data_IF_553278213102
#
_entry.id   IF_553278213102
#
_cell.length_a   1.000
_cell.length_b   1.000
_cell.length_c   1.000
_cell.angle_alpha   90.00
_cell.angle_beta   90.00
_cell.angle_gamma   90.00
#
_symmetry.space_group_name_H-M   'P 1'
#
loop_
_entity.id
_entity.type
_entity.pdbx_description
1 polymer ?
#
# COMPACT_ATOMS: atom_id res chain seq x y z
N UNK A 1 2.18 3.51 -0.15
CA UNK A 1 3.18 2.67 -0.13
C UNK A 1 4.19 2.78 -0.68
N UNK A 2 5.12 1.51 -0.80
CA UNK A 2 6.29 1.40 -1.65
C UNK A 2 6.04 1.45 -3.15
N UNK A 3 4.98 0.72 -3.59
CA UNK A 3 4.75 0.38 -4.87
C UNK A 3 4.29 1.59 -5.34
N UNK A 4 3.32 2.48 -4.84
CA UNK A 4 3.13 3.85 -5.38
C UNK A 4 3.71 4.94 -5.40
N UNK A 5 4.68 5.06 -4.24
CA UNK A 5 5.99 6.09 -4.06
C UNK A 5 7.28 5.51 -5.47
N UNK A 6 7.50 4.24 -5.61
CA UNK A 6 8.75 3.95 -6.61
C UNK A 6 7.92 3.94 -8.32
N UNK A 7 6.43 3.97 -8.27
CA UNK A 7 5.80 3.87 -9.57
C UNK A 7 5.70 5.01 -9.63
N UNK A 8 5.33 6.52 -9.36
CA UNK A 8 5.76 7.78 -9.27
C UNK A 8 7.17 7.93 -9.21
N UNK A 9 8.33 8.09 -8.58
CA UNK A 9 8.92 8.22 -8.58
C UNK A 9 10.15 8.02 -10.26
N UNK A 10 9.85 6.76 -10.84
CA UNK A 10 9.62 5.73 -11.84
C UNK A 10 9.85 6.74 -12.90
N UNK A 11 8.22 7.33 -13.04
CA UNK A 11 7.65 7.54 -14.25
C UNK A 11 7.73 9.12 -14.25
N UNK A 12 7.91 9.64 -13.15
CA UNK A 12 8.89 10.77 -13.03
C UNK A 12 9.94 10.88 -13.36
N UNK A 13 10.74 10.41 -13.15
CA UNK A 13 12.65 10.12 -13.48
C UNK A 13 12.78 10.02 -15.28
N UNK A 14 12.14 9.16 -15.50
CA UNK A 14 11.94 9.21 -17.08
C UNK A 14 11.10 10.40 -17.79
N UNK A 15 10.21 10.36 -17.53
CA UNK A 15 9.63 11.93 -18.03
C UNK A 15 10.26 13.31 -18.19
N UNK A 16 10.99 13.31 -17.17
CA UNK A 16 11.98 14.37 -17.00
C UNK A 16 12.91 14.14 -17.86
N UNK A 17 13.96 13.41 -18.33
CA UNK A 17 14.81 13.49 -19.33
C UNK A 17 14.70 14.31 -20.37
N UNK A 18 12.87 14.29 -20.66
CA UNK A 18 12.54 14.74 -22.36
C UNK A 18 11.82 15.77 -22.19
N UNK A 19 10.65 16.15 -21.40
CA UNK A 19 9.79 17.06 -20.78
C UNK A 19 9.58 17.30 -19.11
N UNK A 20 9.88 18.73 -19.66
CA UNK A 20 10.36 19.32 -17.69
C UNK A 20 9.00 20.02 -17.23
N UNK A 21 7.94 20.29 -18.11
CA UNK A 21 6.67 20.51 -17.56
C UNK A 21 6.12 19.40 -16.88
N UNK A 22 6.72 18.81 -16.21
CA UNK A 22 5.98 17.25 -14.83
C UNK A 22 6.16 17.90 -13.25
N UNK A 23 4.95 17.52 -13.04
CA UNK A 23 4.91 17.63 -11.46
C UNK A 23 4.08 16.52 -10.73
N UNK A 24 4.17 16.14 -9.41
CA UNK A 24 3.82 14.66 -9.07
C UNK A 24 2.91 15.21 -7.85
N UNK A 25 2.37 14.51 -7.10
CA UNK A 25 1.17 14.82 -6.35
C UNK A 25 0.91 13.04 -5.30
N UNK A 26 0.94 12.98 -4.30
CA UNK A 26 1.09 12.45 -3.60
C UNK A 26 -0.21 12.34 -2.90
N UNK A 27 -1.32 11.79 -2.67
CA UNK A 27 -2.65 12.21 -1.90
C UNK A 27 -2.02 11.42 -0.25
N UNK A 28 -2.41 12.46 0.83
CA UNK A 28 -2.45 12.66 1.71
C UNK A 28 -3.25 11.67 2.60
N UNK A 29 -2.74 10.55 2.97
CA UNK A 29 -3.44 9.72 3.64
C UNK A 29 -4.60 9.76 4.97
N UNK A 30 -4.43 10.86 5.92
CA UNK A 30 -5.18 11.09 6.25
C UNK A 30 -6.56 11.75 5.96
N UNK A 31 -5.89 12.98 5.20
CA UNK A 31 -6.78 14.09 5.39
C UNK A 31 -8.01 13.72 3.34
N UNK A 32 -7.26 12.67 3.24
CA UNK A 32 -7.92 12.78 1.61
C UNK A 32 -8.03 10.95 1.59
N UNK A 33 -7.73 9.92 2.38
CA UNK A 33 -7.55 8.65 2.04
C UNK A 33 -6.40 8.08 0.87
N UNK A 34 -6.81 7.19 0.28
CA UNK A 34 -5.90 6.40 -0.52
C UNK A 34 -6.89 6.67 -1.88
N UNK A 35 -5.51 6.28 -3.23
CA UNK A 35 -6.02 6.31 -4.40
C UNK A 35 -6.55 7.50 -5.15
N UNK A 36 -6.98 7.88 -5.71
CA UNK A 36 -7.07 9.47 -6.42
C UNK A 36 -8.45 9.79 -5.71
N UNK A 37 -8.24 10.94 -5.19
CA UNK A 37 -8.62 12.34 -4.33
C UNK A 37 -9.44 13.30 -5.57
N UNK A 38 -10.31 13.69 -5.48
CA UNK A 38 -11.39 15.20 -5.61
C UNK A 38 -10.50 16.41 -5.25
N UNK A 39 -9.34 16.68 -4.13
CA UNK A 39 -8.73 17.44 -4.20
C UNK A 39 -7.37 17.65 -4.57
N UNK A 40 -6.45 16.03 -5.34
CA UNK A 40 -5.52 16.30 -6.17
C UNK A 40 -5.98 16.30 -7.35
N UNK A 41 -7.70 15.95 -7.87
CA UNK A 41 -7.92 16.87 -8.72
C UNK A 41 -7.77 18.39 -9.03
N UNK A 42 -8.39 18.88 -8.15
CA UNK A 42 -8.82 20.41 -7.67
C UNK A 42 -7.02 20.99 -8.11
N UNK A 43 -6.28 20.60 -7.56
CA UNK A 43 -4.89 20.88 -7.43
C UNK A 43 -4.28 20.93 -8.83
N UNK A 44 -4.44 20.03 -9.76
CA UNK A 44 -4.32 19.48 -11.16
C UNK A 44 -5.07 20.68 -12.03
N UNK A 45 -6.18 21.48 -11.77
CA UNK A 45 -7.16 22.33 -12.33
C UNK A 45 -6.33 23.40 -12.27
N UNK A 46 -6.26 23.96 -10.97
CA UNK A 46 -5.21 25.32 -10.15
C UNK A 46 -3.93 25.35 -10.49
N UNK A 47 -3.72 24.52 -10.96
CA UNK A 47 -2.00 24.36 -11.44
C UNK A 47 -1.77 24.09 -13.07
N UNK A 48 -3.40 24.10 -13.95
CA UNK A 48 -3.54 23.98 -15.41
C UNK A 48 -2.87 22.99 -15.66
N UNK A 49 -2.94 21.84 -15.30
CA UNK A 49 -2.19 20.36 -15.37
C UNK A 49 -3.07 19.83 -16.52
N UNK A 50 -3.46 19.48 -17.41
CA UNK A 50 -4.05 18.84 -18.54
C UNK A 50 -4.37 17.48 -18.72
N UNK A 51 -3.46 16.69 -17.94
CA UNK A 51 -3.33 15.25 -17.68
C UNK A 51 -2.36 14.85 -16.45
N UNK A 52 -3.51 13.48 -16.00
CA UNK A 52 -2.44 13.01 -14.71
C UNK A 52 -2.99 11.49 -15.12
N UNK A 53 -1.43 10.96 -15.05
CA UNK A 53 -0.76 9.61 -14.75
C UNK A 53 -1.34 9.15 -13.75
N UNK A 54 -1.76 8.17 -13.29
CA UNK A 54 -2.47 7.79 -12.44
C UNK A 54 -1.76 6.55 -12.16
N UNK A 55 -0.77 5.90 -10.94
CA UNK A 55 0.13 4.99 -10.64
C UNK A 55 -0.32 4.06 -9.61
N UNK A 56 -0.56 2.90 -9.37
CA UNK A 56 -0.64 1.79 -8.67
C UNK A 56 -2.02 2.33 -7.89
N UNK A 57 -3.07 2.79 -8.63
CA UNK A 57 -4.30 3.41 -7.96
C UNK A 57 -5.31 3.59 -9.29
N UNK A 58 -6.43 3.95 -9.22
CA UNK A 58 -6.75 4.51 -10.04
C UNK A 58 -8.28 3.31 -10.77
N UNK A 59 -8.30 2.39 -10.60
CA UNK A 59 -9.35 1.39 -11.76
C UNK A 59 -10.52 1.48 -11.27
N UNK A 60 -10.96 2.18 -9.92
CA UNK A 60 -12.28 1.96 -9.29
C UNK A 60 -12.52 3.49 -8.74
N UNK A 61 -11.65 4.46 -9.49
CA UNK A 61 -11.90 5.71 -8.85
C UNK A 61 -12.67 6.35 -10.41
N UNK A 62 -14.12 6.00 -10.47
CA UNK A 62 -15.33 6.39 -11.32
C UNK A 62 -15.67 8.05 -11.32
N UNK A 63 -15.89 7.94 -9.81
CA UNK A 63 -16.25 9.38 -9.48
C UNK A 63 -15.23 10.33 -9.76
N UNK A 64 -14.09 10.54 -9.26
CA UNK A 64 -13.15 11.23 -9.07
C UNK A 64 -12.69 11.82 -10.76
N UNK A 65 -12.31 10.35 -11.73
CA UNK A 65 -12.45 10.71 -12.74
C UNK A 65 -13.28 11.27 -14.07
N UNK A 66 -14.18 11.15 -13.67
CA UNK A 66 -15.83 11.69 -13.90
C UNK A 66 -15.28 13.19 -13.39
N UNK A 67 -15.55 13.62 -12.79
CA UNK A 67 -15.14 14.72 -11.86
C UNK A 67 -13.86 15.56 -12.42
N UNK A 68 -13.03 14.92 -13.11
CA UNK A 68 -11.70 15.67 -13.37
C UNK A 68 -11.99 15.53 -15.00
N UNK A 69 -12.90 15.13 -15.97
CA UNK A 69 -13.08 15.30 -16.93
C UNK A 69 -14.06 16.09 -17.20
N UNK A 70 -14.76 16.62 -16.20
CA UNK A 70 -15.64 17.72 -16.18
C UNK A 70 -14.97 19.39 -16.20
N UNK A 71 -13.56 19.10 -15.61
CA UNK A 71 -12.57 20.14 -15.68
C UNK A 71 -11.43 19.82 -16.74
N UNK A 72 -12.31 19.34 -17.57
CA UNK A 72 -11.34 19.07 -18.73
C UNK A 72 -9.74 18.45 -18.48
N UNK A 73 -9.48 18.09 -17.61
CA UNK A 73 -8.62 16.72 -17.00
C UNK A 73 -8.31 15.95 -17.60
N UNK A 74 -7.51 15.14 -18.52
CA UNK A 74 -7.38 13.86 -19.30
C UNK A 74 -6.52 12.55 -18.01
N UNK A 75 -7.34 11.41 -18.11
CA UNK A 75 -6.28 10.48 -17.24
C UNK A 75 -5.77 9.57 -17.77
N UNK A 76 -4.60 8.99 -17.56
CA UNK A 76 -4.33 7.70 -17.88
C UNK A 76 -3.73 6.91 -16.45
N UNK A 77 -4.51 5.81 -16.73
CA UNK A 77 -4.53 4.83 -15.54
C UNK A 77 -3.54 3.38 -15.59
N UNK A 78 -2.63 3.29 -14.78
CA UNK A 78 -1.29 2.81 -14.59
C UNK A 78 -1.67 1.62 -13.57
N UNK A 79 -2.37 0.71 -13.52
CA UNK A 79 -2.53 -0.23 -11.87
C UNK A 79 -2.79 -1.68 -12.31
N UNK A 80 -2.69 -1.93 -11.13
CA UNK A 80 -2.60 -3.72 -11.25
C UNK A 80 -3.54 -4.14 -9.90
N UNK A 81 -4.68 -3.69 -9.62
CA UNK A 81 -5.81 -4.24 -8.61
C UNK A 81 -6.84 -4.73 -9.46
N UNK A 82 -7.60 -5.45 -8.90
CA UNK A 82 -8.53 -5.80 -9.73
C UNK A 82 -9.89 -4.77 -10.05
N UNK A 83 -10.42 -4.67 -11.34
CA UNK A 83 -11.18 -3.97 -11.55
C UNK A 83 -12.88 -4.09 -11.11
N UNK A 84 -13.29 -2.84 -11.17
CA UNK A 84 -14.94 -3.28 -10.74
C UNK A 84 -15.88 -3.11 -12.17
N UNK A 85 -17.11 -3.64 -12.04
CA UNK A 85 -17.91 -3.83 -13.05
C UNK A 85 -17.65 -2.87 -14.11
N UNK A 86 -17.39 -1.54 -13.66
CA UNK A 86 -17.62 -0.16 -14.29
C UNK A 86 -16.16 0.48 -14.16
N UNK A 87 -15.55 0.53 -14.76
CA UNK A 87 -14.31 1.57 -15.45
C UNK A 87 -14.77 2.81 -15.78
N UNK A 88 -13.04 3.39 -15.37
CA UNK A 88 -13.57 4.86 -14.61
C UNK A 88 -13.25 5.65 -16.30
N UNK A 89 -13.89 6.60 -17.03
CA UNK A 89 -13.99 7.32 -18.00
C UNK A 89 -12.34 7.87 -18.39
N UNK A 90 -11.26 7.56 -18.16
CA UNK A 90 -9.95 7.48 -18.66
C UNK A 90 -9.87 7.55 -19.47
N UNK A 91 -8.63 8.73 -20.21
CA UNK A 91 -8.49 8.43 -21.61
C UNK A 91 -7.50 6.98 -22.28
N UNK A 92 -6.62 6.45 -21.29
CA UNK A 92 -6.18 4.82 -21.19
C UNK A 92 -5.89 4.39 -20.07
N UNK A 93 -6.26 3.17 -19.84
CA UNK A 93 -6.27 2.41 -18.62
C UNK A 93 -5.60 1.01 -19.05
N UNK A 94 -4.11 1.16 -18.28
CA UNK A 94 -3.39 -0.07 -18.40
C UNK A 94 -3.37 -0.74 -17.13
N UNK A 95 -4.26 -2.08 -17.12
CA UNK A 95 -4.25 -3.23 -16.13
C UNK A 95 -4.59 -4.48 -17.08
N UNK A 96 -3.54 -5.06 -15.79
CA UNK A 96 -3.38 -6.70 -16.97
C UNK A 96 -4.50 -7.46 -16.76
N UNK A 97 -5.97 -6.71 -15.19
CA UNK A 97 -6.79 -8.24 -14.61
C UNK A 97 -7.77 -7.48 -15.23
N UNK A 98 -8.15 -6.30 -16.73
CA UNK A 98 -9.29 -6.05 -17.10
C UNK A 98 -9.90 -7.42 -18.23
N UNK A 99 -11.19 -8.02 -18.13
CA UNK A 99 -11.32 -8.70 -19.00
C UNK A 99 -11.26 -8.82 -20.10
N UNK A 100 -11.29 -7.13 -20.85
CA UNK A 100 -10.97 -7.70 -21.96
C UNK A 100 -9.45 -7.22 -22.86
N UNK A 101 -8.21 -7.49 -21.65
CA UNK A 101 -6.74 -7.49 -21.68
C UNK A 101 -6.53 -8.96 -22.53
N UNK A 102 -5.49 -8.65 -22.88
CA UNK A 102 -5.12 -9.88 -23.87
C UNK A 102 -3.06 -9.41 -23.54
N UNK A 103 -2.60 -8.92 -22.33
CA UNK A 103 -1.57 -9.02 -21.82
C UNK A 103 -0.54 -10.18 -20.87
N UNK A 104 -0.28 -10.98 -21.60
CA UNK A 104 0.18 -12.14 -20.90
C UNK A 104 0.57 -12.55 -19.73
N UNK A 105 0.79 -11.31 -19.07
CA UNK A 105 1.08 -11.47 -17.38
C UNK A 105 0.18 -10.70 -16.71
N UNK A 106 -0.72 -11.26 -15.96
CA UNK A 106 -1.49 -10.09 -14.61
C UNK A 106 -1.15 -9.95 -13.00
N UNK A 107 0.53 -10.45 -13.38
CA UNK A 107 0.59 -10.25 -11.36
C UNK A 107 1.82 -9.06 -11.52
N UNK A 108 1.73 -7.64 -12.89
CA UNK A 108 2.86 -6.56 -12.45
C UNK A 108 2.36 -6.38 -11.09
N UNK A 109 4.11 -5.42 -10.54
CA UNK A 109 3.11 -4.44 -9.52
C UNK A 109 2.58 -3.30 -10.34
N UNK A 110 2.30 -2.59 -8.83
CA UNK A 110 1.81 -1.31 -10.13
C UNK A 110 3.18 -0.24 -10.43
N UNK A 111 4.29 -0.18 -10.09
CA UNK A 111 5.64 0.20 -10.55
C UNK A 111 5.77 -0.37 -11.97
N UNK A 112 5.93 -1.77 -12.15
CA UNK A 112 5.64 -2.70 -13.10
C UNK A 112 4.57 -2.05 -14.27
N UNK A 113 3.77 -2.23 -13.94
CA UNK A 113 2.66 -1.67 -14.82
C UNK A 113 2.91 0.00 -15.11
N UNK A 114 3.50 0.79 -14.11
CA UNK A 114 4.26 2.28 -14.96
C UNK A 114 5.47 1.68 -15.63
N UNK A 115 6.81 0.73 -15.44
CA UNK A 115 8.19 0.77 -16.25
C UNK A 115 7.50 0.06 -17.52
N UNK A 116 6.23 -0.63 -18.29
CA UNK A 116 5.90 -0.98 -19.11
C UNK A 116 5.16 0.00 -20.00
N UNK A 117 4.53 0.94 -19.40
CA UNK A 117 3.90 2.11 -19.66
C UNK A 117 5.05 2.79 -20.34
N UNK A 118 6.47 3.17 -19.18
CA UNK A 118 7.17 3.71 -20.10
C UNK A 118 7.84 3.14 -21.16
N UNK A 119 7.85 1.69 -21.19
CA UNK A 119 8.79 1.11 -22.34
C UNK A 119 7.92 1.28 -23.24
N UNK A 120 6.61 0.96 -23.20
CA UNK A 120 5.78 1.37 -24.44
C UNK A 120 6.04 2.86 -24.98
N UNK A 121 6.01 3.83 -24.31
CA UNK A 121 6.39 5.28 -24.43
C UNK A 121 7.67 5.35 -25.33
N UNK A 122 8.68 4.65 -24.89
CA UNK A 122 10.16 5.29 -25.51
C UNK A 122 10.30 4.96 -26.80
N UNK A 123 9.50 3.16 -26.75
CA UNK A 123 9.47 2.55 -28.40
C UNK A 123 8.72 3.52 -29.29
N UNK A 124 7.63 3.59 -28.90
CA UNK A 124 6.86 5.01 -29.63
C UNK A 124 7.81 5.78 -30.19
N UNK A 125 8.40 6.57 -29.19
CA UNK A 125 9.13 7.94 -29.30
C UNK A 125 10.71 7.23 -29.76
N UNK A 126 11.20 6.52 -30.15
CA UNK A 126 12.22 6.03 -30.74
C UNK A 126 13.93 6.44 -29.23
N UNK A 127 12.93 6.66 -28.01
CA UNK A 127 14.00 6.43 -26.93
C UNK A 127 14.63 5.20 -27.12
N UNK A 128 16.05 5.33 -26.51
CA UNK A 128 16.40 3.62 -26.29
C UNK A 128 16.45 3.41 -24.91
N UNK A 129 16.33 2.07 -24.98
CA UNK A 129 15.83 1.15 -23.75
C UNK A 129 17.25 1.71 -22.64
N UNK A 130 17.94 2.14 -23.05
CA UNK A 130 19.22 2.28 -21.99
C UNK A 130 18.48 3.08 -21.30
N UNK A 131 17.89 4.36 -21.82
CA UNK A 131 17.16 5.35 -20.94
C UNK A 131 16.20 4.69 -19.16
N UNK A 132 15.55 3.30 -19.36
CA UNK A 132 15.22 2.12 -18.77
C UNK A 132 15.63 1.43 -17.81
N UNK A 133 16.79 1.05 -17.88
CA UNK A 133 17.94 -0.09 -17.14
C UNK A 133 18.38 1.05 -15.75
N UNK A 134 18.22 2.31 -15.71
CA UNK A 134 18.85 3.15 -14.41
C UNK A 134 17.30 2.46 -13.34
N UNK A 135 16.07 2.21 -13.87
CA UNK A 135 15.04 2.85 -13.53
C UNK A 135 14.53 1.25 -12.76
N UNK A 136 15.08 0.29 -13.26
CA UNK A 136 14.76 -1.31 -12.85
C UNK A 136 15.03 -1.00 -11.33
N UNK A 137 15.97 -0.61 -10.84
CA UNK A 137 16.06 -0.64 -9.48
C UNK A 137 14.55 -0.51 -8.55
N UNK A 138 14.31 0.77 -8.89
CA UNK A 138 12.72 1.00 -8.23
C UNK A 138 11.72 0.02 -8.59
N UNK A 139 11.58 -0.78 -9.76
CA UNK A 139 10.63 -1.45 -10.13
C UNK A 139 11.31 -3.15 -9.21
N UNK A 140 12.15 -3.40 -8.58
CA UNK A 140 13.13 -4.38 -7.47
C UNK A 140 12.37 -4.30 -6.59
N UNK A 141 12.33 -2.87 -6.44
CA UNK A 141 11.70 -2.50 -4.83
C UNK A 141 10.42 -2.77 -4.55
N UNK A 142 9.45 -2.04 -5.89
CA UNK A 142 8.46 -2.28 -5.70
C UNK A 142 7.88 -3.62 -5.68
N UNK A 143 8.41 -4.70 -6.42
CA UNK A 143 8.31 -5.94 -6.83
C UNK A 143 7.89 -6.94 -5.64
N UNK A 144 9.52 -6.71 -4.50
CA UNK A 144 9.66 -6.89 -3.03
C UNK A 144 8.90 -6.86 -2.22
N UNK A 145 8.33 -5.29 -2.00
CA UNK A 145 7.29 -4.40 -0.85
C UNK A 145 5.91 -4.95 -1.30
N UNK A 146 5.06 -5.38 -2.60
CA UNK A 146 4.25 -5.20 -2.70
C UNK A 146 4.19 -6.95 -2.74
N UNK A 147 4.32 -7.70 -2.54
CA UNK A 147 4.64 -9.10 -2.45
C UNK A 147 4.29 -10.16 -3.13
N UNK A 148 3.95 -9.05 -4.65
CA UNK A 148 3.97 -9.94 -6.08
C UNK A 148 4.06 -10.94 -6.21
N UNK A 149 3.69 -12.15 -6.80
CA UNK A 149 4.40 -13.47 -7.40
C UNK A 149 5.64 -13.33 -8.72
N UNK A 150 6.94 -13.48 -7.90
CA UNK A 150 8.05 -13.45 -8.04
C UNK A 150 7.93 -14.40 -9.60
N UNK A 151 7.56 -14.43 -10.34
CA UNK A 151 7.82 -15.40 -11.61
C UNK A 151 7.27 -14.79 -13.02
N UNK A 152 7.15 -15.02 -13.69
CA UNK A 152 7.10 -14.35 -15.30
C UNK A 152 7.68 -13.74 -15.16
N UNK A 153 6.91 -12.46 -15.76
CA UNK A 153 7.64 -11.20 -16.26
C UNK A 153 8.37 -10.36 -14.73
N UNK A 154 7.80 -10.49 -13.41
CA UNK A 154 8.23 -10.37 -12.92
C UNK A 154 9.91 -10.67 -11.63
N UNK A 155 9.78 -12.09 -12.58
CA UNK A 155 10.64 -12.44 -12.13
C UNK A 155 12.14 -11.81 -12.92
N UNK A 156 11.92 -11.51 -14.46
CA UNK A 156 13.09 -10.58 -15.07
C UNK A 156 13.16 -9.54 -14.98
N UNK A 157 12.36 -8.59 -14.30
CA UNK A 157 12.67 -7.42 -13.72
C UNK A 157 12.69 -7.26 -12.66
N UNK A 158 12.82 -8.35 -11.47
CA UNK A 158 13.88 -8.10 -10.13
C UNK A 158 14.80 -8.81 -10.38
N UNK A 159 15.31 -9.58 -11.35
CA UNK A 159 16.69 -10.42 -11.63
C UNK A 159 17.27 -9.07 -11.49
N UNK A 160 16.89 -8.43 -13.17
CA UNK A 160 17.65 -7.27 -13.82
C UNK A 160 17.95 -5.90 -12.39
N UNK A 161 16.55 -5.77 -11.97
CA UNK A 161 16.74 -4.57 -10.46
C UNK A 161 17.36 -4.79 -9.55
N UNK A 162 17.38 -6.21 -9.03
CA UNK A 162 18.79 -6.26 -7.70
C UNK A 162 19.79 -6.25 -8.55
N UNK A 163 20.42 -6.58 -9.99
CA UNK A 163 21.24 -6.60 -10.37
C UNK A 163 22.28 -4.81 -10.77
N UNK A 164 21.11 -4.23 -10.70
CA UNK A 164 21.18 -2.73 -11.02
C UNK A 164 21.14 -1.94 -9.48
N UNK A 165 20.09 -2.22 -8.79
CA UNK A 165 20.45 -2.10 -7.31
C UNK A 165 21.64 -2.44 -6.29
N UNK A 166 22.16 -3.32 -6.77
CA UNK A 166 23.58 -4.08 -6.42
C UNK A 166 25.02 -3.25 -6.65
N UNK A 167 25.00 -2.92 -8.45
CA UNK A 167 25.73 -2.37 -9.02
C UNK A 167 25.62 -0.62 -9.37
N UNK A 168 24.76 -0.20 -9.41
CA UNK A 168 24.65 0.88 -9.59
C UNK A 168 23.40 1.87 -8.81
N UNK A 169 23.24 1.41 -7.84
CA UNK A 169 21.70 1.87 -7.16
C UNK A 169 21.41 3.58 -7.74
N UNK A 170 20.25 4.41 -7.72
CA UNK A 170 19.89 5.62 -7.89
C UNK A 170 20.19 6.09 -6.65
N UNK A 171 20.24 7.41 -6.67
CA UNK A 171 20.82 8.14 -5.48
C UNK A 171 19.71 8.16 -4.75
N UNK A 172 18.54 8.13 -4.63
CA UNK A 172 17.47 8.11 -3.33
C UNK A 172 17.71 6.55 -2.93
N UNK A 173 17.92 5.71 -3.62
CA UNK A 173 18.23 4.00 -2.91
C UNK A 173 19.42 3.71 -2.71
N UNK A 174 20.51 4.59 -2.89
CA UNK A 174 22.03 4.68 -2.23
C UNK A 174 21.73 5.09 -0.66
N UNK A 175 21.44 6.23 -0.56
CA UNK A 175 21.27 6.80 0.44
C UNK A 175 20.24 5.69 1.70
N UNK A 176 19.03 5.10 0.97
CA UNK A 176 18.63 4.20 2.25
C UNK A 176 19.17 2.98 2.24
N UNK A 177 19.91 2.85 1.47
CA UNK A 177 21.21 1.46 1.45
C UNK A 177 22.05 2.04 2.41
N UNK A 178 22.32 3.12 2.25
CA UNK A 178 23.63 3.48 3.52
C UNK A 178 23.15 3.56 4.65
N UNK A 179 21.83 4.12 4.95
CA UNK A 179 21.22 3.99 6.31
C UNK A 179 20.84 3.23 6.99
N UNK A 180 20.48 1.73 5.43
CA UNK A 180 20.40 0.74 6.05
C UNK A 180 21.76 -0.31 6.48
N UNK A 181 22.47 0.10 6.93
CA UNK A 181 23.75 -0.21 6.85
C UNK A 181 24.36 -1.92 6.14
N UNK A 182 23.81 -1.41 4.61
CA UNK A 182 23.63 -2.16 3.73
C UNK A 182 24.62 -2.54 2.50
N UNK A 183 25.39 -1.18 2.90
CA UNK A 183 26.46 -0.67 1.57
C UNK A 183 27.95 -1.88 1.26
N UNK A 184 28.14 -2.33 2.36
CA UNK A 184 29.18 -3.84 2.08
C UNK A 184 29.19 -5.42 2.14
N UNK A 185 27.35 -4.90 1.19
CA UNK A 185 26.94 -6.64 1.17
C UNK A 185 26.04 -6.66 -0.65
N UNK A 186 25.82 -7.63 -0.72
CA UNK A 186 25.09 -7.86 -2.21
C UNK A 186 23.41 -7.91 -0.81
N UNK A 187 22.54 -6.88 -1.74
CA UNK A 187 20.99 -6.77 -1.16
C UNK A 187 20.52 -7.75 -1.35
N UNK A 188 19.47 -8.63 -0.88
CA UNK A 188 18.70 -9.57 -1.22
C UNK A 188 17.24 -8.67 -1.43
N UNK A 189 16.37 -10.05 -1.97
CA UNK A 189 14.60 -9.86 -1.82
C UNK A 189 14.56 -9.27 -0.57
N UNK A 190 15.00 -10.13 0.78
CA UNK A 190 14.53 -9.67 1.99
C UNK A 190 15.22 -8.86 2.76
N UNK A 191 16.00 -8.15 1.94
CA UNK A 191 16.72 -7.23 3.09
C UNK A 191 15.72 -5.79 2.26
N UNK A 192 15.21 -5.86 0.79
CA UNK A 192 14.27 -4.97 0.21
C UNK A 192 12.68 -5.33 1.16
N UNK A 193 12.39 -6.29 2.04
CA UNK A 193 11.09 -6.68 2.18
C UNK A 193 11.48 -6.03 3.82
N UNK A 194 12.32 -6.20 4.43
CA UNK A 194 12.02 -6.32 5.84
C UNK A 194 13.54 -5.06 6.40
N UNK A 195 14.08 -4.21 5.44
CA UNK A 195 14.54 -3.31 5.65
C UNK A 195 14.74 -1.50 4.63
N UNK A 196 14.42 -1.93 3.55
CA UNK A 196 14.41 -0.63 2.63
C UNK A 196 13.10 -0.31 2.73
N UNK A 197 12.16 -1.46 2.21
CA UNK A 197 10.55 -1.06 1.69
C UNK A 197 9.81 -0.85 3.24
N UNK A 198 10.50 -1.21 4.54
CA UNK A 198 9.49 -0.43 6.02
C UNK A 198 9.82 0.87 6.22
N UNK A 199 11.37 0.99 5.65
CA UNK A 199 11.27 2.74 5.37
C UNK A 199 10.63 3.68 4.74
N UNK A 200 10.62 3.47 3.70
CA UNK A 200 10.39 3.59 2.47
C UNK A 200 8.32 3.69 3.00
N UNK A 201 7.77 2.79 3.30
CA UNK A 201 6.31 3.21 3.99
C UNK A 201 6.11 4.44 5.50
N UNK A 202 7.66 3.92 5.58
CA UNK A 202 7.32 4.68 7.19
C UNK A 202 7.14 6.20 7.09
N UNK A 203 7.24 7.05 5.57
CA UNK A 203 7.24 8.37 5.80
C UNK A 203 5.13 8.48 5.78
N UNK A 204 4.83 7.78 4.79
CA UNK A 204 3.22 7.81 4.66
C UNK A 204 2.63 7.41 5.49
N UNK A 205 2.93 6.87 6.41
CA UNK A 205 2.71 6.02 8.14
C UNK A 205 2.71 7.07 9.29
N UNK A 206 3.95 8.02 8.81
CA UNK A 206 3.78 9.17 10.36
C UNK A 206 3.81 10.41 9.93
N UNK A 207 4.00 10.88 8.54
CA UNK A 207 3.90 12.29 8.03
C UNK A 207 2.91 12.11 6.85
N UNK A 208 3.88 12.27 5.30
CA UNK A 208 3.34 12.40 3.82
C UNK A 208 4.43 11.94 3.07
N UNK A 209 3.45 10.75 2.40
CA UNK A 209 3.92 9.71 1.36
C UNK A 209 4.88 10.28 0.31
N UNK A 210 4.82 12.05 -0.16
CA UNK A 210 5.18 12.92 -0.59
C UNK A 210 7.17 12.73 -0.59
N UNK A 211 7.80 13.01 0.74
CA UNK A 211 8.51 12.75 1.50
C UNK A 211 9.47 11.47 0.64
N UNK A 212 9.00 10.38 0.72
CA UNK A 212 9.38 9.18 -0.04
C UNK A 212 9.58 9.48 -1.52
N UNK A 213 9.04 10.24 -2.32
CA UNK A 213 8.83 10.59 -3.31
C UNK A 213 10.17 11.40 -3.49
N UNK A 214 10.37 12.48 -2.73
CA UNK A 214 11.12 13.32 -3.01
C UNK A 214 12.61 13.10 -3.00
N UNK A 215 12.98 12.08 -1.88
CA UNK A 215 14.08 11.22 -1.53
C UNK A 215 14.32 10.44 -2.88
N UNK A 216 13.25 9.87 -3.50
CA UNK A 216 13.98 8.33 -4.60
C UNK A 216 13.64 9.26 -5.64
N UNK A 217 13.19 10.63 -6.09
CA UNK A 217 13.87 11.34 -7.14
C UNK A 217 15.34 12.29 -6.87
N UNK A 218 15.71 12.40 -5.67
CA UNK A 218 16.96 13.05 -5.43
C UNK A 218 18.03 13.16 -6.21
N UNK A 219 18.78 13.72 -7.12
CA UNK A 219 20.22 13.83 -7.69
C UNK A 219 21.22 14.16 -6.74
N UNK A 220 20.89 15.01 -5.23
CA UNK A 220 22.01 14.90 -4.84
C UNK A 220 22.30 14.16 -3.76
N UNK A 221 23.72 13.38 -3.40
CA UNK A 221 23.51 12.34 -2.43
C UNK A 221 23.85 12.52 -0.89
N UNK A 222 24.43 14.24 -1.23
CA UNK A 222 24.03 14.37 0.54
C UNK A 222 22.93 15.18 0.77
N UNK A 223 21.69 15.57 -0.30
CA UNK A 223 20.58 16.26 0.45
C UNK A 223 19.48 14.46 0.33
N UNK A 224 20.04 13.93 -0.49
CA UNK A 224 19.29 12.19 -0.08
C UNK A 224 19.41 11.69 0.82
N UNK A 225 21.08 11.57 1.84
CA UNK A 225 21.30 11.03 2.73
C UNK A 225 20.78 11.73 4.10
N UNK A 226 20.30 13.14 4.04
CA UNK A 226 19.93 13.67 4.78
C UNK A 226 18.03 13.38 4.92
N UNK A 227 17.37 13.30 3.75
CA UNK A 227 15.77 12.85 3.76
C UNK A 227 15.92 10.83 3.67
N UNK A 228 16.95 10.59 3.60
CA UNK A 228 17.18 9.46 4.00
C UNK A 228 17.06 8.74 5.88
N UNK A 229 18.19 9.98 6.41
CA UNK A 229 17.73 9.71 7.61
C UNK A 229 16.91 10.41 8.74
N UNK A 230 15.99 11.35 8.17
CA UNK A 230 14.45 11.65 8.32
C UNK A 230 13.89 10.62 8.17
N UNK A 231 13.62 9.67 7.23
CA UNK A 231 12.68 8.83 6.88
C UNK A 231 12.92 7.46 7.85
N UNK A 232 14.32 7.16 8.20
CA UNK A 232 14.95 6.24 8.98
C UNK A 232 14.17 6.34 10.93
N UNK A 233 14.29 7.76 11.00
CA UNK A 233 13.68 8.99 12.05
C UNK A 233 12.37 8.10 12.31
N UNK A 234 11.40 8.56 11.06
CA UNK A 234 9.58 7.86 10.68
C UNK A 234 9.61 6.59 11.65
N UNK A 235 10.70 5.39 10.67
CA UNK A 235 10.87 4.25 10.67
C UNK A 235 11.08 3.42 12.29
N UNK A 236 11.69 4.39 12.51
CA UNK A 236 11.98 3.89 14.13
C UNK A 236 11.13 4.24 15.30
N UNK A 237 10.20 5.53 14.98
CA UNK A 237 9.00 6.01 15.70
C UNK A 237 8.21 5.25 15.41
N UNK A 238 7.81 4.34 14.27
CA UNK A 238 6.38 3.93 14.05
C UNK A 238 6.62 2.40 14.86
N UNK A 239 7.72 1.76 14.65
CA UNK A 239 8.36 0.69 15.48
C UNK A 239 7.95 0.67 16.69
N UNK A 240 8.67 1.82 17.68
CA UNK A 240 8.45 2.06 18.89
C UNK A 240 6.50 2.46 19.08
N UNK A 241 5.87 2.74 18.30
CA UNK A 241 4.87 3.04 18.01
C UNK A 241 3.76 1.08 17.85
N UNK A 242 4.44 0.65 17.16
CA UNK A 242 3.75 -0.49 17.06
C UNK A 242 4.17 -1.30 17.94
N UNK A 243 5.43 -0.97 18.43
CA UNK A 243 5.43 -2.00 20.16
C UNK A 243 4.49 -2.22 21.35
N UNK A 244 4.31 -0.38 21.25
CA UNK A 244 3.99 -0.22 22.97
C UNK A 244 2.30 -0.44 22.10
N UNK A 245 1.47 0.23 21.63
CA UNK A 245 0.31 -0.31 20.85
C UNK A 245 -0.38 -1.35 20.87
N UNK A 246 1.07 -2.92 20.54
CA UNK A 246 1.33 -4.45 20.07
C UNK A 246 0.43 -4.68 22.07
N UNK A 247 1.37 -4.20 22.83
CA UNK A 247 1.54 -4.68 24.04
C UNK A 247 0.12 -4.41 24.94
N UNK A 248 -0.14 -2.75 24.68
CA UNK A 248 -1.60 -2.07 25.31
C UNK A 248 -2.70 -3.25 24.46
N UNK A 249 -2.60 -3.52 23.30
CA UNK A 249 -3.83 -4.23 22.74
C UNK A 249 -4.09 -5.83 23.17
N UNK A 250 -2.87 -6.32 23.63
CA UNK A 250 -2.68 -8.04 24.02
C UNK A 250 -3.11 -8.05 25.42
N UNK A 251 -2.28 -6.65 26.69
CA UNK A 251 -3.21 -6.80 27.86
C UNK A 251 -5.05 -6.32 27.65
N UNK A 252 -4.84 -5.25 26.60
CA UNK A 252 -6.99 -5.28 26.71
C UNK A 252 -7.71 -6.55 26.26
N UNK A 253 -6.89 -7.16 25.37
CA UNK A 253 -7.56 -8.69 24.96
C UNK A 253 -7.50 -9.85 26.20
N UNK A 254 -6.72 -9.30 27.07
CA UNK A 254 -6.43 -10.52 27.53
C UNK A 254 -7.23 -10.47 29.49
N UNK A 255 -7.55 -8.87 29.39
CA UNK A 255 -8.70 -8.46 29.92
C UNK A 255 -10.71 -8.42 29.24
N UNK A 256 -10.16 -9.36 28.12
CA UNK A 256 -11.94 -9.28 27.86
C UNK A 256 -12.87 -10.59 27.94
N UNK A 257 -13.51 -10.81 28.88
CA UNK A 257 -14.19 -11.23 29.12
C UNK A 257 -14.70 -12.25 28.32
N UNK A 258 -14.83 -13.10 28.37
CA UNK A 258 -15.58 -14.53 27.00
C UNK A 258 -14.72 -14.45 26.10
N UNK A 259 -13.13 -14.09 26.05
CA UNK A 259 -12.26 -14.38 24.85
C UNK A 259 -12.51 -15.74 24.04
N UNK A 260 -12.54 -17.00 24.78
CA UNK A 260 -12.69 -18.29 24.41
C UNK A 260 -13.98 -18.35 23.35
N UNK A 261 -14.79 -17.92 24.02
CA UNK A 261 -16.14 -17.60 23.13
C UNK A 261 -16.20 -17.14 21.74
N UNK A 262 -15.62 -16.11 21.76
CA UNK A 262 -15.67 -14.50 20.62
C UNK A 262 -14.45 -15.67 19.85
N UNK A 263 -15.10 -14.85 18.09
CA UNK A 263 -14.51 -15.23 17.01
C UNK A 263 -14.19 -14.01 16.39
N UNK A 264 -13.97 -13.00 17.11
CA UNK A 264 -13.36 -11.95 16.35
C UNK A 264 -12.54 -11.19 17.53
N UNK A 265 -11.85 -10.14 16.68
CA UNK A 265 -11.43 -8.73 17.86
C UNK A 265 -11.62 -7.48 17.69
N UNK A 266 -12.13 -6.62 18.88
CA UNK A 266 -12.46 -5.39 17.63
C UNK A 266 -12.09 -4.31 19.34
N UNK A 267 -11.19 -3.44 19.12
CA UNK A 267 -10.04 -2.74 20.01
C UNK A 267 -10.44 -1.93 19.21
N UNK A 268 -11.01 -0.45 20.52
CA UNK A 268 -10.68 1.18 20.18
C UNK A 268 -9.79 1.84 21.31
N UNK A 269 -9.15 2.24 20.79
CA UNK A 269 -8.10 3.34 21.92
C UNK A 269 -8.20 4.90 21.29
N UNK A 270 -8.40 5.68 21.82
CA UNK A 270 -8.97 7.05 20.77
C UNK A 270 -7.30 7.62 21.15
N UNK A 271 -6.28 6.81 21.69
CA UNK A 271 -4.87 7.97 21.99
C UNK A 271 -3.73 6.75 20.99
N UNK A 272 -4.26 5.94 20.13
CA UNK A 272 -3.67 5.14 19.44
C UNK A 272 -3.22 5.83 17.72
N UNK A 273 -2.28 5.72 17.23
CA UNK A 273 -1.77 6.16 16.27
C UNK A 273 -2.40 5.53 14.95
N UNK A 274 -3.32 6.39 14.37
CA UNK A 274 -3.85 5.74 12.59
C UNK A 274 -3.00 5.19 11.74
N UNK A 275 -1.67 5.74 11.34
CA UNK A 275 -1.13 4.96 10.48
C UNK A 275 -0.43 3.81 11.13
N UNK A 276 -0.48 3.03 12.17
CA UNK A 276 -0.13 1.81 12.84
C UNK A 276 -1.24 0.97 13.45
N UNK A 277 -2.31 1.40 13.55
CA UNK A 277 -3.21 0.82 13.96
C UNK A 277 -3.75 -0.74 13.00
N UNK A 278 -3.30 -0.32 11.84
CA UNK A 278 -3.66 -1.65 10.47
C UNK A 278 -2.23 -2.74 11.20
N UNK A 279 -1.19 -2.14 11.34
CA UNK A 279 -0.14 -3.18 11.93
C UNK A 279 -0.49 -4.14 13.14
N UNK A 280 -0.98 -3.12 13.90
CA UNK A 280 -1.51 -3.78 15.08
C UNK A 280 -2.65 -5.09 15.12
N UNK A 281 -3.40 -4.13 13.97
CA UNK A 281 -4.42 -5.36 13.43
C UNK A 281 -3.96 -6.65 13.10
N UNK A 282 -3.11 -6.89 12.13
CA UNK A 282 -1.92 -7.88 11.33
C UNK A 282 -1.43 -8.28 12.49
N UNK A 283 -1.39 -8.17 13.76
CA UNK A 283 -0.02 -8.75 14.66
C UNK A 283 -1.51 -9.70 15.71
N UNK A 284 -2.53 -8.93 15.98
CA UNK A 284 -3.37 -9.44 16.60
C UNK A 284 -4.10 -11.29 15.77
N UNK A 285 -4.06 -10.75 14.19
CA UNK A 285 -4.89 -11.55 13.67
C UNK A 285 -3.85 -12.94 13.78
N UNK A 286 -2.15 -12.70 13.54
CA UNK A 286 -1.47 -13.53 13.54
C UNK A 286 -0.82 -14.29 15.13
N UNK A 287 -1.42 -13.28 16.41
CA UNK A 287 -1.27 -13.96 17.71
C UNK A 287 -2.73 -14.91 17.66
N UNK A 288 -3.90 -14.08 17.64
CA UNK A 288 -5.32 -14.75 17.84
C UNK A 288 -6.12 -15.79 17.06
N UNK A 289 -5.53 -15.69 16.18
CA UNK A 289 -6.07 -16.33 14.36
C UNK A 289 -7.33 -16.18 14.73
N UNK A 290 -7.78 -14.40 14.51
CA UNK A 290 -9.25 -14.31 14.44
C UNK A 290 -8.92 -13.08 13.63
N UNK A 291 -10.00 -12.56 12.84
CA UNK A 291 -10.50 -11.49 12.22
C UNK A 291 -10.20 -10.61 13.39
N UNK A 292 -9.42 -9.29 12.76
CA UNK A 292 -8.85 -8.29 13.88
C UNK A 292 -9.17 -7.18 13.22
N UNK A 293 -9.75 -5.60 13.86
CA UNK A 293 -9.97 -4.56 13.77
C UNK A 293 -9.94 -3.87 15.33
N UNK A 294 -8.79 -2.90 14.70
CA UNK A 294 -8.34 -1.80 15.32
C UNK A 294 -8.64 -0.22 15.08
N UNK A 295 -9.26 0.09 16.23
CA UNK A 295 -10.01 1.48 15.79
C UNK A 295 -9.57 2.45 16.71
N UNK A 296 -9.01 3.58 16.36
CA UNK A 296 -8.99 4.70 16.98
C UNK A 296 -9.82 6.23 16.59
N UNK A 297 -9.13 7.15 17.36
CA UNK A 297 -10.38 8.50 17.46
C UNK A 297 -9.12 9.32 16.00
N UNK A 298 -10.07 9.80 15.38
CA UNK A 298 -9.41 11.00 13.84
C UNK A 298 -10.70 12.24 14.14
N UNK A 299 -10.25 13.48 14.95
CA UNK A 299 -11.55 14.05 15.31
C UNK A 299 -12.94 13.16 15.48
N UNK A 300 -13.74 13.90 15.47
CA UNK A 300 -15.36 12.97 15.88
C UNK A 300 -15.35 11.38 15.55
N UNK A 301 -14.52 10.71 14.72
CA UNK A 301 -14.65 9.94 14.38
C UNK A 301 -14.32 8.96 14.94
N UNK A 302 -14.72 7.58 14.94
CA UNK A 302 -14.11 6.34 15.28
C UNK A 302 -13.02 6.06 13.53
N UNK A 303 -11.70 5.89 13.48
CA UNK A 303 -11.11 5.21 12.19
C UNK A 303 -10.59 3.86 12.26
N UNK A 304 -10.79 2.90 11.93
CA UNK A 304 -10.28 1.46 12.00
C UNK A 304 -9.85 0.99 10.55
N UNK A 305 -8.67 -0.34 10.92
CA UNK A 305 -8.17 -0.93 10.31
C UNK A 305 -8.71 -2.71 10.50
N UNK A 306 -9.18 -3.18 9.54
CA UNK A 306 -9.45 -4.72 9.88
C UNK A 306 -8.21 -5.62 8.86
N UNK A 307 -8.24 -6.67 9.66
CA UNK A 307 -7.23 -7.64 8.97
C UNK A 307 -8.20 -9.10 9.24
N UNK A 308 -7.75 -9.91 8.15
CA UNK A 308 -8.47 -11.51 8.46
C UNK A 308 -7.75 -12.58 8.43
N UNK A 309 -8.02 -13.27 8.57
CA UNK A 309 -7.86 -15.23 8.71
C UNK A 309 -7.65 -15.66 7.28
N UNK A 310 -6.96 -16.48 7.06
CA UNK A 310 -7.03 -17.28 5.67
C UNK A 310 -8.30 -17.71 5.48
N UNK A 311 -8.83 -17.68 4.56
CA UNK A 311 -10.60 -18.21 4.31
C UNK A 311 -11.51 -17.19 4.48
N UNK A 312 -11.50 -16.17 5.15
CA UNK A 312 -12.69 -15.32 5.91
C UNK A 312 -12.60 -14.18 5.18
N UNK A 313 -13.63 -13.64 4.67
CA UNK A 313 -13.54 -12.22 3.34
C UNK A 313 -14.54 -11.01 5.10
N UNK A 314 -13.18 -10.11 5.40
CA UNK A 314 -13.35 -9.46 6.33
C UNK A 314 -14.19 -8.46 5.73
N UNK A 315 -14.32 -8.39 4.36
CA UNK A 315 -14.66 -6.88 3.96
C UNK A 315 -16.20 -7.10 3.98
N UNK A 316 -16.93 -8.94 3.90
CA UNK A 316 -18.26 -9.00 3.70
C UNK A 316 -18.67 -8.14 5.29
N UNK A 317 -18.14 -8.70 6.56
CA UNK A 317 -18.21 -8.68 7.79
C UNK A 317 -18.25 -7.05 8.00
N UNK A 318 -17.42 -6.41 7.43
CA UNK A 318 -18.13 -4.94 7.62
C UNK A 318 -18.81 -4.24 6.80
N UNK A 319 -18.85 -4.49 5.67
CA UNK A 319 -20.28 -4.59 4.82
C UNK A 319 -21.68 -4.61 5.71
N UNK A 320 -21.75 -6.17 5.94
CA UNK A 320 -23.32 -6.19 7.00
C UNK A 320 -23.40 -5.05 8.27
N UNK A 321 -22.29 -4.45 8.43
CA UNK A 321 -22.38 -3.43 9.22
C UNK A 321 -22.47 -1.72 9.00
N UNK A 322 -22.92 -1.58 7.67
CA UNK A 322 -22.98 -0.53 6.57
C UNK A 322 -23.13 0.24 6.92
N UNK A 323 -24.56 0.13 7.78
CA UNK A 323 -25.75 1.32 8.36
C UNK A 323 -25.26 2.15 9.93
N UNK A 324 -23.91 1.85 10.17
CA UNK A 324 -23.65 1.73 11.16
C UNK A 324 -22.08 3.08 10.97
N UNK A 325 -21.69 2.71 9.64
CA UNK A 325 -20.55 3.08 9.15
C UNK A 325 -20.90 4.51 8.28
N UNK A 326 -19.75 5.53 8.33
CA UNK A 326 -19.97 6.58 7.51
C UNK A 326 -18.92 6.28 6.26
N UNK A 327 -17.87 5.58 6.21
CA UNK A 327 -17.16 4.93 5.51
C UNK A 327 -16.50 3.60 5.51
N UNK A 328 -16.62 2.42 4.28
CA UNK A 328 -15.62 1.60 4.80
C UNK A 328 -14.92 1.27 3.65
N UNK A 329 -14.14 0.18 3.03
CA UNK A 329 -13.41 -0.19 1.36
C UNK A 329 -12.31 -0.83 1.86
N UNK A 330 -12.16 -1.88 0.92
CA UNK A 330 -10.97 -2.57 1.04
C UNK A 330 -11.08 -4.41 0.02
N UNK A 331 -10.97 -5.03 0.41
CA UNK A 331 -10.46 -6.63 -0.19
C UNK A 331 -10.88 -7.54 0.93
N UNK A 332 -10.61 -8.74 0.65
CA UNK A 332 -11.10 -10.15 1.55
C UNK A 332 -10.09 -10.12 2.57
N UNK A 333 -8.69 -10.12 2.73
CA UNK A 333 -8.20 -9.92 4.07
C UNK A 333 -7.77 -8.54 4.66
N UNK A 334 -7.98 -7.54 3.93
CA UNK A 334 -7.71 -6.08 4.54
C UNK A 334 -8.71 -4.96 4.39
N UNK A 335 -9.73 -4.46 5.27
CA UNK A 335 -10.52 -2.85 5.10
C UNK A 335 -10.03 -2.08 5.96
N UNK A 336 -10.41 -1.17 5.42
CA UNK A 336 -10.44 0.33 6.31
C UNK A 336 -11.63 0.76 6.39
N UNK A 337 -12.66 1.63 7.97
CA UNK A 337 -13.76 1.67 7.90
C UNK A 337 -13.56 3.11 8.95
N UNK A 338 -14.60 3.88 8.78
CA UNK A 338 -15.01 5.17 9.92
C UNK A 338 -16.26 4.53 10.69
N UNK A 339 -16.49 5.51 11.26
CA UNK A 339 -17.83 5.26 12.12
C UNK A 339 -17.75 6.40 13.40
N UNK A 340 -18.65 7.20 13.79
CA UNK A 340 -19.35 8.01 14.99
C UNK A 340 -18.46 7.02 16.09
N UNK A 341 -18.01 7.78 16.71
CA UNK A 341 -17.45 7.03 18.28
C UNK A 341 -18.72 6.19 18.84
N UNK A 342 -19.71 6.97 19.30
CA UNK A 342 -20.80 6.28 19.52
C UNK A 342 -21.41 4.93 18.79
N UNK A 343 -20.95 4.78 17.59
CA UNK A 343 -21.03 3.48 17.24
C UNK A 343 -20.46 1.73 17.45
N UNK A 344 -19.34 2.74 18.17
CA UNK A 344 -18.24 1.55 18.25
C UNK A 344 -18.76 0.37 18.73
N UNK A 345 -19.56 0.48 20.09
CA UNK A 345 -19.91 -0.89 20.80
C UNK A 345 -21.40 -1.62 20.14
N UNK A 346 -21.90 -0.68 19.04
CA UNK A 346 -23.16 -1.54 18.71
C UNK A 346 -22.23 -2.23 17.54
N UNK A 347 -21.47 -1.82 16.55
CA UNK A 347 -20.13 -2.07 15.41
C UNK A 347 -19.45 -3.36 16.65
N UNK A 348 -19.10 -3.42 17.37
CA UNK A 348 -18.57 -5.07 17.90
C UNK A 348 -19.04 -5.50 18.10
N UNK A 349 -20.55 -5.62 18.48
CA UNK A 349 -21.58 -7.22 18.88
C UNK A 349 -21.85 -7.43 17.42
N UNK A 350 -22.00 -6.28 16.64
CA UNK A 350 -22.82 -6.90 14.87
C UNK A 350 -21.83 -7.57 14.32
N UNK A 351 -20.62 -6.98 14.70
CA UNK A 351 -19.33 -7.74 13.76
C UNK A 351 -18.74 -9.11 14.03
N UNK A 352 -19.10 -9.33 15.38
CA UNK A 352 -19.03 -10.41 16.15
C UNK A 352 -19.70 -11.66 15.77
N UNK A 353 -20.91 -10.92 15.21
CA UNK A 353 -22.31 -12.21 15.19
C UNK A 353 -22.17 -12.17 13.63
N UNK A 354 -22.11 -11.27 13.29
CA UNK A 354 -21.36 -12.00 11.44
C UNK A 354 -20.94 -12.88 11.57
N UNK A 355 -19.13 -12.47 12.23
CA UNK A 355 -18.05 -13.22 12.11
C UNK A 355 -18.54 -14.77 12.60
N UNK A 356 -18.87 -14.84 13.70
CA UNK A 356 -19.28 -16.17 14.20
C UNK A 356 -20.45 -16.95 13.54
N UNK A 357 -20.86 -16.93 12.92
CA UNK A 357 -21.59 -17.27 12.12
C UNK A 357 -21.47 -17.47 10.53
N UNK A 358 -20.47 -17.13 9.79
CA UNK A 358 -19.72 -17.30 8.82
C UNK A 358 -18.00 -17.68 8.68
N UNK A 359 -17.40 -17.59 9.77
CA UNK A 359 -16.33 -18.40 10.02
C UNK A 359 -16.30 -19.77 10.62
N UNK A 360 -15.45 -20.51 9.75
CA UNK A 360 -15.23 -22.38 9.76
C UNK A 360 -14.34 -22.49 10.90
N UNK A 361 -14.41 -23.34 11.87
CA UNK A 361 -13.15 -24.36 12.41
C UNK A 361 -12.42 -23.89 12.06
N UNK A 362 -11.82 -24.40 10.56
CA UNK A 362 -10.83 -24.77 10.00
C UNK A 362 -9.88 -23.30 10.00
N UNK A 363 -10.90 -22.42 9.80
CA UNK A 363 -10.26 -20.84 9.48
C UNK A 363 -9.71 -20.45 11.01
N UNK A 364 -9.64 -20.66 12.20
CA UNK A 364 -9.38 -20.49 13.66
C UNK A 364 -7.84 -21.76 13.67
N UNK A 365 -7.77 -22.68 12.51
CA UNK A 365 -6.35 -23.23 13.36
C UNK A 365 -5.31 -23.37 13.31
N UNK A 366 -4.17 -22.96 14.32
CA UNK A 366 -3.28 -23.28 13.92
C UNK A 366 -2.72 -24.63 13.23
N UNK A 367 -2.24 -24.79 12.01
CA UNK A 367 -1.55 -26.07 11.91
C UNK A 367 0.17 -25.94 12.96
N UNK A 368 0.21 -26.40 13.90
CA UNK A 368 1.61 -26.43 14.76
C UNK A 368 1.81 -27.58 14.14
N UNK A 369 3.39 -27.63 14.27
CA UNK A 369 4.41 -28.54 13.40
C UNK A 369 4.20 -30.07 14.17
N UNK A 370 3.70 -30.14 15.30
CA UNK A 370 3.68 -30.97 16.39
C UNK A 370 1.99 -31.61 16.30
N UNK A 371 1.65 -31.69 14.54
CA UNK A 371 0.88 -32.37 14.30
C UNK A 371 1.30 -33.67 13.12
N UNK A 372 2.53 -33.61 12.92
CA UNK A 372 3.34 -34.47 12.64
C UNK A 372 4.12 -35.39 13.09
N UNK A 373 4.31 -35.29 14.78
CA UNK A 373 4.98 -36.47 15.44
C UNK A 373 3.72 -37.16 15.91
N UNK A 374 2.32 -37.18 15.56
CA UNK A 374 1.32 -38.52 15.94
C UNK A 374 1.09 -39.21 14.77
N UNK A 375 2.23 -38.89 13.64
CA UNK A 375 2.13 -39.99 12.33
C UNK A 375 3.03 -40.66 11.85
N UNK A 376 4.17 -41.34 13.86
CA UNK A 376 4.93 -41.94 12.89
C UNK A 376 4.49 -43.36 14.29
#
# INVERSE_FOLDING_TARGET
DVDGTTAVALVYKFIQQFYSNIDYYIPDRYNEGYGVSTKGVDYAAETGVGLIIVLDCGIKAVEEITYAKEKGIDFIICDHHVPDDVLPPAAAILNAKRLDNTYPYEHLSGCGVGFKFMQAFAISNGIEFHHLIPLLDLVAVSIASDIVPIMGENRILAFHGLKQLNSNPSVGLKAIIDVCGLTEKDITVSDIVFKIGPRINASGRIQNGKEAVDLLTEKDFSIALEKANQINQYNETRKDLDKTMTEEANQIVADLEGLAERRSIVLYNEDWHKGVIGIVASRLTEIYYRPAVVLTRTDDMATGSARSVSGFDVYKAIEYCRDLLENFGGHTYAAGLSMKVENVPAFTKRFEEFVSQNILPEHCLLYTSDAADDLI
#
